data_IF_557816402709
#
_entry.id   IF_557816402709
#
_cell.length_a   1.000
_cell.length_b   1.000
_cell.length_c   1.000
_cell.angle_alpha   90.00
_cell.angle_beta   90.00
_cell.angle_gamma   90.00
#
_symmetry.space_group_name_H-M   'P 1'
#
loop_
_entity.id
_entity.type
_entity.pdbx_description
1 polymer ?
#
# COMPACT_ATOMS: atom_id res chain seq x y z
N UNK A 1 -11.98 10.24 10.65
CA UNK A 1 -12.59 9.06 11.15
C UNK A 1 -11.58 8.14 11.98
N UNK A 2 -11.77 7.46 13.05
CA UNK A 2 -10.76 6.49 13.45
C UNK A 2 -10.70 5.53 12.45
N UNK A 3 -9.46 4.69 13.72
CA UNK A 3 -8.99 3.54 12.55
C UNK A 3 -10.07 2.74 12.25
N UNK A 4 -11.05 2.20 13.40
CA UNK A 4 -12.11 1.02 12.96
C UNK A 4 -13.38 1.75 11.66
N UNK A 5 -13.19 2.82 12.50
CA UNK A 5 -14.22 3.77 11.07
C UNK A 5 -13.25 3.64 9.86
N UNK A 6 -12.54 3.65 9.90
CA UNK A 6 -11.85 3.79 8.28
C UNK A 6 -11.56 2.26 7.89
N UNK A 7 -11.42 1.40 8.41
CA UNK A 7 -11.41 0.03 8.48
C UNK A 7 -12.71 -0.49 7.46
N UNK A 8 -13.99 0.15 8.41
CA UNK A 8 -15.39 -0.13 7.49
C UNK A 8 -15.53 0.34 6.38
N UNK A 9 -15.14 1.82 6.23
CA UNK A 9 -15.25 2.37 5.22
C UNK A 9 -14.77 1.76 3.72
N UNK A 10 -13.18 1.48 4.29
CA UNK A 10 -12.51 1.09 3.15
C UNK A 10 -13.07 -0.59 2.77
N UNK A 11 -13.57 -1.71 3.56
CA UNK A 11 -13.57 -3.35 3.24
C UNK A 11 -15.22 -2.58 2.29
N UNK A 12 -15.95 -1.71 2.48
CA UNK A 12 -16.94 -1.23 1.87
C UNK A 12 -17.12 -0.49 0.59
N UNK A 13 -15.99 -0.08 0.35
CA UNK A 13 -15.78 0.69 -0.66
C UNK A 13 -15.75 0.45 -1.93
N UNK A 14 -16.46 1.31 -2.77
CA UNK A 14 -16.93 0.88 -4.38
C UNK A 14 -16.75 2.13 -5.48
N UNK A 15 -15.57 3.04 -4.70
CA UNK A 15 -15.01 4.62 -5.10
C UNK A 15 -14.48 4.20 -6.97
N UNK A 16 -13.75 3.39 -6.97
CA UNK A 16 -13.29 2.68 -8.26
C UNK A 16 -13.65 1.71 -8.45
N UNK A 17 -13.38 1.24 -9.83
CA UNK A 17 -14.04 -0.11 -10.66
C UNK A 17 -13.28 -1.29 -10.18
N UNK A 18 -12.27 -1.04 -9.39
CA UNK A 18 -11.55 -2.42 -8.68
C UNK A 18 -12.40 -2.97 -7.91
N UNK A 19 -13.33 -2.39 -7.12
CA UNK A 19 -14.40 -3.33 -6.70
C UNK A 19 -14.96 -4.23 -7.20
N UNK A 20 -15.33 -4.28 -8.58
CA UNK A 20 -15.76 -5.18 -9.37
C UNK A 20 -15.02 -6.36 -9.39
N UNK A 21 -13.77 -6.41 -9.32
CA UNK A 21 -12.62 -7.66 -10.11
C UNK A 21 -12.20 -7.91 -8.46
N UNK A 22 -12.67 -7.82 -6.91
CA UNK A 22 -11.66 -8.02 -5.99
C UNK A 22 -12.57 -9.01 -4.79
N UNK A 23 -11.83 -9.91 -4.82
CA UNK A 23 -12.74 -10.96 -3.43
C UNK A 23 -12.76 -9.92 -2.10
N UNK A 24 -12.00 -9.27 -2.00
CA UNK A 24 -12.05 -8.65 -0.53
C UNK A 24 -11.27 -7.29 -0.61
N UNK A 25 -10.95 -6.26 0.04
CA UNK A 25 -10.25 -5.58 0.23
C UNK A 25 -8.77 -5.68 1.09
N UNK A 26 -7.76 -4.87 0.78
CA UNK A 26 -7.09 -5.05 1.70
C UNK A 26 -6.31 -3.89 2.25
N UNK A 27 -6.58 -4.00 3.43
CA UNK A 27 -6.87 -2.45 4.42
C UNK A 27 -4.94 -2.65 4.70
N UNK A 28 -4.12 -3.34 5.31
CA UNK A 28 -3.21 -3.08 5.86
C UNK A 28 -2.84 -4.21 6.67
N UNK A 29 -1.60 -3.98 7.35
CA UNK A 29 -1.38 -4.83 8.72
C UNK A 29 -0.47 -4.59 9.46
N UNK A 30 -0.47 -4.79 10.84
CA UNK A 30 1.01 -4.23 11.50
C UNK A 30 0.39 -3.58 12.87
N UNK A 31 1.35 -2.45 13.08
CA UNK A 31 1.14 -1.82 14.85
C UNK A 31 0.81 -0.53 14.31
N UNK A 32 -0.53 -0.21 14.89
CA UNK A 32 -1.07 1.22 14.42
C UNK A 32 -0.36 2.25 15.34
N UNK A 33 0.48 2.16 15.87
CA UNK A 33 1.44 3.34 16.64
C UNK A 33 3.20 3.00 16.25
N UNK A 34 3.39 2.78 14.86
CA UNK A 34 4.33 2.21 13.94
C UNK A 34 5.31 3.12 13.89
N UNK A 35 6.63 3.64 13.68
CA UNK A 35 7.52 4.21 13.37
C UNK A 35 7.90 3.93 11.92
N UNK A 36 7.41 2.71 11.67
CA UNK A 36 8.03 2.66 10.17
C UNK A 36 6.80 2.24 9.16
N UNK A 37 6.53 2.74 8.52
CA UNK A 37 5.23 2.66 7.76
C UNK A 37 5.91 2.11 5.98
N UNK A 38 5.01 1.59 5.84
CA UNK A 38 5.93 0.51 4.32
C UNK A 38 4.48 0.94 3.13
N UNK A 39 4.76 1.33 2.32
CA UNK A 39 3.88 1.42 1.03
C UNK A 39 4.58 0.83 0.16
N UNK A 40 3.63 -0.29 -0.45
CA UNK A 40 3.45 -0.84 -1.93
C UNK A 40 2.35 -0.64 -2.53
N UNK A 41 2.54 -1.11 -3.60
CA UNK A 41 1.49 -0.80 -5.09
C UNK A 41 0.25 -1.39 -5.15
N UNK A 42 -0.20 -2.00 -4.47
CA UNK A 42 -1.32 -2.92 -4.43
C UNK A 42 -1.53 -4.44 -4.39
N UNK A 43 -2.78 -4.98 -3.90
CA UNK A 43 -2.56 -6.49 -3.53
C UNK A 43 -2.30 -7.08 -5.10
N UNK A 44 -1.91 -8.47 -4.87
CA UNK A 44 -1.67 -9.36 -5.89
C UNK A 44 -2.96 -10.60 -5.26
N UNK A 45 -2.84 -11.45 -6.28
CA UNK A 45 -3.90 -12.30 -6.16
C UNK A 45 -4.06 -12.97 -4.80
N UNK A 46 -2.74 -13.45 -4.14
CA UNK A 46 -2.33 -13.83 -2.72
C UNK A 46 -2.98 -13.07 -1.87
N UNK A 47 -2.23 -11.99 -2.03
CA UNK A 47 -3.61 -10.80 -1.18
C UNK A 47 -4.78 -10.78 -1.52
N UNK A 48 -5.39 -10.54 -2.17
CA UNK A 48 -7.28 -10.32 -2.67
C UNK A 48 -7.46 -11.41 -1.98
N UNK A 49 -7.36 -12.85 -2.04
CA UNK A 49 -7.63 -13.81 -1.05
C UNK A 49 -7.23 -13.94 0.01
N UNK A 50 -6.28 -13.47 0.99
CA UNK A 50 -6.13 -13.44 2.00
C UNK A 50 -6.71 -12.17 2.61
N UNK A 51 -6.61 -11.68 2.33
CA UNK A 51 -6.78 -10.19 3.07
C UNK A 51 -5.73 -9.58 3.61
N UNK A 52 -4.38 -9.29 3.31
CA UNK A 52 -3.73 -9.23 4.05
C UNK A 52 -2.32 -8.65 2.96
N UNK A 53 -1.96 -7.63 3.42
CA UNK A 53 -0.77 -7.15 2.27
C UNK A 53 0.25 -8.00 2.15
N UNK A 54 1.23 -7.91 1.00
CA UNK A 54 2.54 -8.86 1.36
C UNK A 54 2.38 -9.95 1.84
N UNK A 55 2.10 -11.08 1.25
CA UNK A 55 1.95 -12.46 1.47
C UNK A 55 2.38 -13.48 0.49
N UNK A 56 2.34 -13.21 -0.79
CA UNK A 56 3.15 -14.18 -2.01
C UNK A 56 4.68 -13.48 -1.87
N UNK A 57 5.29 -14.06 -3.31
CA UNK A 57 6.60 -13.93 -3.53
C UNK A 57 7.45 -12.06 -3.14
N UNK A 58 6.69 -11.32 -2.80
CA UNK A 58 7.00 -10.09 -2.76
C UNK A 58 7.52 -9.88 -0.73
N UNK A 59 6.26 -10.53 -0.92
CA UNK A 59 6.04 -10.67 0.56
C UNK A 59 7.38 -10.96 1.60
N UNK A 60 7.53 -11.99 0.63
CA UNK A 60 8.71 -12.87 1.00
C UNK A 60 10.38 -12.23 1.24
N UNK A 61 10.47 -11.13 0.36
CA UNK A 61 11.69 -10.80 -0.15
C UNK A 61 11.16 -9.11 0.97
N UNK A 62 10.13 -8.69 1.63
CA UNK A 62 10.04 -7.85 2.57
C UNK A 62 10.65 -8.23 3.40
N UNK A 63 10.06 -9.63 4.41
CA UNK A 63 10.19 -10.33 5.51
C UNK A 63 12.11 -11.05 5.38
N UNK A 64 12.56 -10.75 4.68
CA UNK A 64 14.24 -10.98 4.51
C UNK A 64 14.40 -9.50 4.33
N UNK A 65 14.07 -8.82 4.25
CA UNK A 65 14.71 -6.71 4.11
C UNK A 65 14.10 -7.03 5.57
N UNK A 66 13.55 -6.83 6.37
CA UNK A 66 12.58 -6.86 7.87
C UNK A 66 13.78 -7.44 8.48
N UNK A 67 14.30 -8.98 8.48
CA UNK A 67 15.35 -9.50 8.93
C UNK A 67 16.55 -8.92 9.14
N UNK A 68 17.05 -8.06 8.03
CA UNK A 68 17.98 -7.30 7.64
C UNK A 68 18.34 -5.89 8.29
N UNK A 69 17.28 -5.81 8.51
CA UNK A 69 16.74 -3.92 8.95
C UNK A 69 16.78 -4.72 10.99
N UNK A 70 16.41 -5.35 11.28
CA UNK A 70 16.17 -6.06 12.72
C UNK A 70 14.80 -5.55 13.10
N UNK A 71 13.93 -5.59 11.92
CA UNK A 71 12.62 -5.26 12.27
C UNK A 71 11.96 -6.65 12.03
N UNK A 72 10.81 -6.66 13.02
CA UNK A 72 9.49 -7.47 12.80
C UNK A 72 8.05 -7.28 12.08
N UNK A 73 7.49 -8.03 11.70
CA UNK A 73 6.05 -7.63 11.09
C UNK A 73 5.24 -7.46 12.42
N UNK A 74 4.23 -6.47 12.13
CA UNK A 74 3.58 -6.34 13.14
C UNK A 74 4.51 -5.47 14.87
N UNK A 75 5.41 -5.20 14.96
CA UNK A 75 6.18 -4.68 15.72
C UNK A 75 6.95 -3.90 15.21
N UNK A 76 6.62 -2.72 15.60
CA UNK A 76 6.37 -1.27 15.22
C UNK A 76 6.64 -1.01 13.61
N UNK A 77 6.35 -1.84 13.18
CA UNK A 77 5.60 -1.62 11.71
C UNK A 77 4.62 -1.64 11.06
N UNK A 78 4.08 -1.12 10.21
CA UNK A 78 2.95 -1.15 9.18
C UNK A 78 3.64 -1.43 7.87
N UNK A 79 2.43 -1.94 7.47
CA UNK A 79 2.33 -2.43 5.87
C UNK A 79 0.93 -1.92 5.26
N UNK A 80 0.91 -0.78 4.40
CA UNK A 80 0.18 -0.58 3.33
C UNK A 80 0.43 -0.51 2.22
N UNK A 81 -0.75 -0.91 1.40
CA UNK A 81 -0.64 -0.14 -0.49
C UNK A 81 -1.30 0.95 -0.40
N UNK A 82 -1.08 1.57 -1.58
CA UNK A 82 -1.48 2.58 -2.81
C UNK A 82 -3.07 2.41 -2.60
N UNK A 83 -3.40 1.49 -3.69
CA UNK A 83 -4.75 0.89 -3.90
C UNK A 83 -4.97 -0.33 -2.66
N UNK A 84 -5.96 -0.05 -2.19
CA UNK A 84 -6.74 -1.81 -1.63
C UNK A 84 -7.34 -2.52 -1.97
N UNK A 85 -7.22 -2.23 -3.35
CA UNK A 85 -8.42 -3.72 -3.95
C UNK A 85 -6.92 -4.15 -5.22
N UNK A 86 -7.04 -5.30 -5.59
CA UNK A 86 -6.72 -5.59 -6.41
C UNK A 86 -6.45 -5.38 -7.95
N UNK A 87 -5.87 -4.65 -8.58
CA UNK A 87 -6.14 -4.51 -9.98
C UNK A 87 -5.67 -6.12 -10.94
N UNK A 88 -6.54 -5.62 -11.96
CA UNK A 88 -6.18 -6.79 -12.75
C UNK A 88 -6.41 -6.51 -14.29
N UNK A 89 -6.18 -7.12 -15.19
CA UNK A 89 -6.02 -7.10 -16.66
C UNK A 89 -7.79 -7.58 -17.47
N UNK A 90 -7.99 -7.59 -18.63
CA UNK A 90 -8.76 -8.26 -19.27
C UNK A 90 -8.63 -9.89 -19.18
N UNK A 91 -7.64 -10.34 -18.71
CA UNK A 91 -7.74 -11.78 -18.77
C UNK A 91 -7.39 -12.59 -16.98
N UNK A 92 -7.18 -11.23 -16.09
CA UNK A 92 -7.65 -11.63 -14.69
C UNK A 92 -6.34 -11.89 -14.41
N UNK A 93 -5.40 -11.41 -14.62
CA UNK A 93 -4.11 -11.06 -14.65
C UNK A 93 -3.28 -9.64 -13.61
N UNK A 94 -2.68 -9.72 -12.60
CA UNK A 94 -2.09 -8.60 -12.21
C UNK A 94 -1.49 -7.68 -12.65
N UNK A 95 -1.76 -6.25 -12.59
CA UNK A 95 -1.67 -5.11 -13.50
C UNK A 95 -1.20 -4.51 -12.64
N UNK A 96 -0.04 -2.95 -12.65
CA UNK A 96 -0.39 -1.88 -11.74
C UNK A 96 -1.44 -1.20 -11.77
N UNK A 97 -2.11 -0.31 -10.76
CA UNK A 97 -3.10 0.78 -10.83
C UNK A 97 -2.88 1.75 -11.50
N UNK A 98 -3.60 2.20 -12.46
CA UNK A 98 -3.75 3.46 -13.19
C UNK A 98 -4.27 4.70 -12.55
N UNK A 99 -3.71 5.55 -12.72
CA UNK A 99 -3.77 6.94 -12.26
C UNK A 99 -4.92 7.52 -10.93
N UNK A 100 -6.05 6.88 -11.83
CA UNK A 100 -7.50 7.40 -11.33
C UNK A 100 -7.98 6.47 -10.41
N UNK A 101 -7.57 5.15 -10.18
CA UNK A 101 -7.53 4.40 -9.12
C UNK A 101 -6.61 4.81 -8.32
N UNK A 102 -5.44 5.15 -8.48
CA UNK A 102 -4.47 5.58 -7.15
C UNK A 102 -5.34 6.92 -6.46
N UNK A 103 -5.41 7.74 -7.18
CA UNK A 103 -6.42 9.17 -6.79
C UNK A 103 -7.40 8.70 -5.95
N UNK A 104 -8.46 7.43 -6.72
CA UNK A 104 -9.43 7.36 -5.64
C UNK A 104 -9.10 6.69 -4.62
N UNK A 105 -8.11 5.85 -4.21
CA UNK A 105 -8.12 5.37 -3.40
C UNK A 105 -6.72 6.41 -2.29
N UNK A 106 -6.16 7.33 -2.59
CA UNK A 106 -5.41 7.93 -2.02
C UNK A 106 -5.55 8.27 -0.46
N UNK A 107 -7.25 9.13 -0.53
CA UNK A 107 -7.90 9.90 1.10
C UNK A 107 -7.66 8.57 1.79
N UNK A 108 -7.73 7.21 1.80
CA UNK A 108 -7.58 6.41 2.64
C UNK A 108 -6.01 6.02 3.01
N UNK A 109 -5.64 6.03 2.85
CA UNK A 109 -3.75 6.02 2.60
C UNK A 109 -3.29 7.40 3.52
N UNK A 110 -3.69 8.27 2.46
CA UNK A 110 -3.40 9.13 3.57
C UNK A 110 -3.91 9.68 5.29
N UNK A 111 -5.18 8.85 5.01
CA UNK A 111 -5.67 8.56 6.79
C UNK A 111 -4.83 7.82 7.58
N UNK A 112 -4.50 6.98 6.96
CA UNK A 112 -3.73 5.77 7.61
C UNK A 112 -2.39 6.76 8.31
N UNK A 113 -1.87 7.06 7.34
CA UNK A 113 -1.02 8.59 7.41
C UNK A 113 -0.99 8.98 8.51
N UNK A 114 -2.22 9.60 8.89
CA UNK A 114 -2.53 10.59 9.88
C UNK A 114 -2.33 9.80 11.29
N UNK A 115 -3.08 8.73 11.54
CA UNK A 115 -3.73 8.41 12.38
C UNK A 115 -2.72 7.61 12.68
N UNK A 116 -1.43 6.82 11.88
CA UNK A 116 -0.25 6.01 12.65
C UNK A 116 0.88 7.23 12.85
N UNK A 117 0.54 8.06 12.06
CA UNK A 117 1.89 9.36 12.21
C UNK A 117 3.03 8.61 12.02
N UNK A 118 3.89 7.84 11.67
CA UNK A 118 4.81 7.24 11.10
C UNK A 118 6.27 8.40 11.20
N UNK A 119 7.36 7.73 12.08
CA UNK A 119 8.56 8.43 11.78
C UNK A 119 8.88 8.39 10.00
N UNK A 120 9.29 7.21 9.14
CA UNK A 120 9.54 6.87 8.62
C UNK A 120 8.85 6.32 7.29
N UNK A 121 8.75 6.54 6.16
CA UNK A 121 7.55 6.09 5.28
C UNK A 121 8.93 5.56 4.20
N UNK A 122 8.72 4.13 3.87
CA UNK A 122 9.34 3.47 2.75
C UNK A 122 8.56 3.56 1.84
N UNK A 123 9.01 4.01 0.49
CA UNK A 123 7.85 3.41 -0.38
C UNK A 123 8.44 2.37 -1.27
N UNK A 124 7.49 1.24 -1.54
CA UNK A 124 7.81 0.26 -2.08
C UNK A 124 8.02 0.08 -3.46
N UNK A 125 8.81 0.57 -4.62
CA UNK A 125 8.48 0.75 -6.24
C UNK A 125 7.57 2.17 -6.43
N UNK A 126 7.41 2.40 -8.06
CA UNK A 126 7.34 3.32 -8.06
C UNK A 126 5.67 4.08 -7.93
N UNK A 127 4.86 3.52 -8.15
CA UNK A 127 3.81 3.44 -7.94
C UNK A 127 3.46 4.26 -6.34
N UNK A 128 3.52 3.69 -5.70
CA UNK A 128 4.19 4.05 -4.08
C UNK A 128 4.48 5.69 -4.15
N UNK A 129 5.94 5.44 -4.69
CA UNK A 129 6.60 6.64 -4.75
C UNK A 129 6.07 8.12 -5.23
N UNK A 130 5.42 7.54 -6.18
CA UNK A 130 4.97 9.09 -6.82
C UNK A 130 3.41 9.21 -6.38
N UNK A 131 3.00 7.92 -5.88
CA UNK A 131 1.39 8.45 -5.30
C UNK A 131 1.82 9.76 -4.13
N UNK A 132 2.79 9.53 -3.09
CA UNK A 132 3.32 9.42 -1.48
C UNK A 132 3.87 11.12 -1.98
N UNK A 133 4.71 11.47 -3.23
CA UNK A 133 5.42 12.56 -3.30
C UNK A 133 4.28 13.37 -4.18
N UNK A 134 3.45 12.88 -4.90
CA UNK A 134 2.25 13.60 -6.04
C UNK A 134 3.09 14.06 -7.30
N UNK A 135 4.04 13.22 -7.54
CA UNK A 135 4.85 13.56 -8.78
C UNK A 135 3.71 12.95 -10.25
N UNK A 136 4.33 13.80 -11.34
CA UNK A 136 3.74 13.02 -12.89
C UNK A 136 3.95 11.40 -12.87
N UNK A 137 2.97 10.67 -13.48
CA UNK A 137 3.23 9.56 -13.84
C UNK A 137 4.30 8.90 -14.55
N UNK A 138 5.18 10.09 -15.12
CA UNK A 138 6.01 9.73 -16.34
C UNK A 138 7.43 10.02 -15.12
N UNK A 139 7.58 10.53 -13.74
CA UNK A 139 8.57 10.72 -13.43
C UNK A 139 9.52 9.15 -13.45
N UNK A 140 11.04 8.78 -13.58
CA UNK A 140 11.76 8.12 -13.75
C UNK A 140 11.89 7.44 -12.14
N UNK A 141 11.18 6.40 -11.47
CA UNK A 141 11.96 5.84 -10.09
C UNK A 141 13.40 6.28 -9.77
N UNK A 142 13.83 5.94 -11.04
CA UNK A 142 15.45 6.14 -10.67
C UNK A 142 16.14 7.40 -10.10
N UNK A 143 15.41 8.35 -10.97
CA UNK A 143 15.84 9.88 -10.04
C UNK A 143 15.30 9.99 -8.25
N UNK A 144 14.46 8.89 -8.16
CA UNK A 144 13.74 9.44 -6.49
C UNK A 144 14.45 8.15 -5.66
N UNK A 145 15.00 7.00 -6.36
CA UNK A 145 16.06 6.22 -5.40
C UNK A 145 17.52 6.95 -4.76
N UNK A 146 17.91 6.52 -3.95
CA UNK A 146 18.94 7.14 -3.05
C UNK A 146 18.62 8.07 -2.19
N UNK A 147 17.93 9.04 -2.04
CA UNK A 147 17.38 10.23 -1.71
C UNK A 147 16.18 10.16 -0.52
N UNK A 148 16.27 10.76 0.39
CA UNK A 148 15.09 10.76 1.54
C UNK A 148 14.65 12.16 1.12
N UNK A 149 12.96 11.89 1.10
CA UNK A 149 12.28 12.76 0.77
C UNK A 149 11.04 13.32 1.54
N UNK A 150 11.02 14.31 2.06
CA UNK A 150 9.92 14.69 2.48
C UNK A 150 8.34 14.83 2.71
N UNK A 151 7.86 13.68 2.78
CA UNK A 151 6.42 14.19 3.01
C UNK A 151 5.38 15.20 3.69
#
# INVERSE_FOLDING_TARGET
MNWDQLKAVVSNCTECGLCKGRTQTVFGVGDQKARWLFVGEGPGRNEDFQGEPFVGPAGKLLDNMFVAMGLKRGENTYIANTVKCRPTDENKRDRAPVAAESDACMPYLQRQIELINPSVIVALGKTAALSLLKLDPATPVARLRGTVHRY
#
